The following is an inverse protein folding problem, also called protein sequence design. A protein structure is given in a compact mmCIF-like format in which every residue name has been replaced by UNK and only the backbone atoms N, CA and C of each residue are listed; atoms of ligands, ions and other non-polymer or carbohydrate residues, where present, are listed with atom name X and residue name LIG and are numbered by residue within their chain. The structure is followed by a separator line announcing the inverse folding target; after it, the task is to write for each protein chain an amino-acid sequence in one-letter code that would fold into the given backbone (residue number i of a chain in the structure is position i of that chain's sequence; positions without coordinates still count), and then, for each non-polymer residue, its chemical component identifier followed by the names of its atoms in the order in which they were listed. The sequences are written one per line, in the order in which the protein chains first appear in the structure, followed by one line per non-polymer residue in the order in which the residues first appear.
data_IF_588793905224
#
_entry.id   IF_588793905224
#
_cell.length_a   1.000
_cell.length_b   1.000
_cell.length_c   1.000
_cell.angle_alpha   90.00
_cell.angle_beta   90.00
_cell.angle_gamma   90.00
#
_symmetry.space_group_name_H-M   'P 1'
#
loop_
_entity.id
_entity.type
_entity.pdbx_description
1 polymer ?
#
# COMPACT_ATOMS: atom_id res chain seq x y z
N UNK A 1 -0.29 -12.37 -56.05
CA UNK A 1 -0.53 -12.30 -54.72
C UNK A 1 -0.87 -11.20 -54.31
N UNK A 2 -2.63 -11.57 -53.61
CA UNK A 2 -3.72 -10.47 -53.48
C UNK A 2 -2.99 -9.81 -52.23
N UNK A 3 -3.43 -8.41 -52.23
CA UNK A 3 -3.35 -7.42 -51.07
C UNK A 3 -4.15 -7.85 -50.00
N UNK A 4 -5.04 -8.82 -49.40
CA UNK A 4 -6.24 -8.86 -48.57
C UNK A 4 -5.44 -9.63 -47.28
N UNK A 5 -4.18 -10.05 -47.38
CA UNK A 5 -3.44 -10.91 -46.14
C UNK A 5 -2.76 -9.82 -45.35
N UNK A 6 -2.62 -8.67 -45.29
CA UNK A 6 -1.99 -7.85 -44.71
C UNK A 6 -2.43 -7.27 -43.35
N UNK A 7 -4.14 -7.59 -43.48
CA UNK A 7 -4.80 -6.72 -41.98
C UNK A 7 -4.99 -7.85 -40.95
N UNK A 8 -4.04 -8.84 -41.19
CA UNK A 8 -4.61 -9.64 -39.69
C UNK A 8 -3.06 -9.80 -38.59
N UNK A 9 -2.14 -8.93 -39.21
CA UNK A 9 -0.92 -9.51 -38.36
C UNK A 9 -0.53 -8.61 -37.43
N UNK A 10 -0.82 -7.20 -37.03
CA UNK A 10 -0.93 -6.49 -36.15
C UNK A 10 -1.42 -6.27 -34.96
N UNK A 11 -2.18 -7.13 -34.51
CA UNK A 11 -3.31 -7.55 -33.30
C UNK A 11 -2.33 -8.46 -32.14
N UNK A 12 -1.19 -8.84 -32.44
CA UNK A 12 -0.97 -9.91 -31.43
C UNK A 12 0.85 -8.93 -31.00
N UNK A 13 0.35 -8.03 -30.82
CA UNK A 13 2.00 -7.33 -29.82
C UNK A 13 1.07 -6.99 -28.28
N UNK A 14 1.35 -8.91 -27.47
CA UNK A 14 1.76 -8.74 -26.54
C UNK A 14 1.44 -7.72 -25.56
N UNK A 15 -0.13 -7.76 -25.41
CA UNK A 15 -0.42 -7.20 -23.87
C UNK A 15 -0.26 -8.28 -22.68
N UNK A 16 0.99 -8.69 -22.68
CA UNK A 16 1.47 -9.18 -21.42
C UNK A 16 1.12 -7.72 -20.14
N UNK A 17 -0.09 -8.60 -19.35
CA UNK A 17 -0.05 -7.73 -18.28
C UNK A 17 1.42 -7.78 -17.46
N UNK A 18 2.20 -6.49 -17.77
CA UNK A 18 3.37 -6.32 -16.17
C UNK A 18 2.09 -5.41 -15.36
N UNK A 19 1.26 -6.39 -14.32
CA UNK A 19 1.21 -5.49 -13.26
C UNK A 19 2.27 -4.33 -12.91
N UNK A 20 2.17 -3.36 -12.86
CA UNK A 20 3.12 -2.50 -12.12
C UNK A 20 3.07 -2.76 -10.80
N UNK A 21 3.75 -3.27 -9.67
CA UNK A 21 3.20 -2.78 -8.51
C UNK A 21 2.60 -1.59 -7.96
N UNK A 22 1.64 -1.99 -7.30
CA UNK A 22 0.63 -0.81 -6.82
C UNK A 22 0.87 -0.77 -5.17
N UNK A 23 1.29 0.44 -4.77
CA UNK A 23 1.08 0.57 -3.56
C UNK A 23 0.46 0.65 -2.34
N UNK A 24 0.40 -0.40 -1.66
CA UNK A 24 -0.86 -0.46 -0.69
C UNK A 24 -0.36 0.51 0.57
N UNK A 25 -2.21 0.11 1.41
CA UNK A 25 -2.26 1.33 2.40
C UNK A 25 -2.85 0.27 3.55
N UNK A 26 -2.22 0.46 4.61
CA UNK A 26 -2.76 0.00 5.92
C UNK A 26 -2.80 0.73 6.77
N UNK A 27 -3.96 0.64 7.43
CA UNK A 27 -4.11 1.56 8.82
C UNK A 27 -4.09 0.60 10.34
N UNK A 28 -3.56 0.78 11.13
CA UNK A 28 -3.45 0.60 12.72
C UNK A 28 -2.84 0.62 13.84
N UNK A 29 -3.33 0.44 15.23
CA UNK A 29 -3.39 0.68 16.78
C UNK A 29 -2.18 -0.54 17.10
N UNK A 30 -1.61 0.81 17.94
CA UNK A 30 -0.98 0.22 18.94
C UNK A 30 -1.53 0.45 20.03
N UNK A 31 -1.60 -0.85 21.12
CA UNK A 31 -2.20 -0.41 22.04
C UNK A 31 -1.28 -1.12 22.95
N UNK A 32 -1.39 -0.20 24.37
CA UNK A 32 -0.11 -0.54 25.05
C UNK A 32 -0.75 -1.92 26.02
N UNK A 33 -0.32 -2.91 26.46
CA UNK A 33 0.28 -3.83 26.74
C UNK A 33 -0.85 -3.62 28.22
N UNK A 34 -0.25 -2.45 29.00
CA UNK A 34 -0.98 -2.21 29.91
C UNK A 34 -2.01 -1.66 29.94
N UNK A 35 -3.18 -1.65 30.88
CA UNK A 35 -4.25 -0.90 30.53
C UNK A 35 -5.22 -0.72 29.28
N UNK A 36 -4.72 -1.34 28.13
CA UNK A 36 -5.18 -1.78 26.73
C UNK A 36 -5.73 -0.38 26.44
N UNK A 37 -4.95 0.39 26.93
CA UNK A 37 -5.22 2.01 25.86
C UNK A 37 -4.48 2.21 24.57
N UNK A 38 -5.02 2.39 23.59
CA UNK A 38 -4.17 3.03 22.27
C UNK A 38 -3.56 4.06 22.40
N UNK A 39 -2.19 4.18 21.96
CA UNK A 39 -1.67 4.69 22.52
C UNK A 39 -0.81 5.02 20.96
N UNK A 40 -0.61 5.07 19.81
CA UNK A 40 -0.40 5.07 18.69
C UNK A 40 -1.01 5.38 17.29
N UNK A 41 -1.69 5.47 16.69
CA UNK A 41 -2.83 5.25 15.51
C UNK A 41 -1.96 5.41 14.14
N UNK A 42 -1.61 4.71 13.61
CA UNK A 42 -0.79 4.84 12.43
C UNK A 42 -1.02 4.54 10.97
N UNK A 43 -1.10 5.18 9.89
CA UNK A 43 -1.31 4.93 8.61
C UNK A 43 0.23 4.39 7.62
N UNK A 44 0.28 3.85 7.04
CA UNK A 44 1.42 3.22 6.44
C UNK A 44 1.12 3.23 4.39
N UNK A 45 1.75 3.82 4.11
CA UNK A 45 2.07 2.70 2.65
C UNK A 45 3.41 2.36 2.37
N UNK A 46 3.13 1.06 1.51
CA UNK A 46 3.86 0.60 0.96
C UNK A 46 4.14 0.76 -0.16
N UNK A 47 5.48 0.03 -1.05
CA UNK A 47 5.92 -0.10 -2.40
C UNK A 47 4.98 -1.09 -2.84
N UNK A 48 4.20 -2.14 -2.61
CA UNK A 48 3.45 -3.29 -2.97
C UNK A 48 4.43 -4.85 -3.82
N UNK A 49 5.90 -4.33 -3.16
CA UNK A 49 6.49 -5.10 -3.62
C UNK A 49 7.19 -6.39 -2.81
N UNK A 50 6.60 -7.12 -1.95
CA UNK A 50 7.23 -8.34 -1.03
C UNK A 50 8.23 -8.90 -1.87
N UNK A 51 9.36 -9.10 -0.93
CA UNK A 51 10.25 -10.07 -0.68
C UNK A 51 9.46 -11.27 -0.34
N UNK A 52 11.05 -11.86 -0.68
CA UNK A 52 10.81 -13.67 -0.40
C UNK A 52 10.36 -14.17 1.09
N UNK A 53 10.19 -13.37 1.90
CA UNK A 53 9.41 -13.37 3.08
C UNK A 53 8.12 -12.81 3.30
N UNK A 54 8.35 -12.03 1.91
CA UNK A 54 6.54 -11.22 2.54
C UNK A 54 6.84 -10.39 2.97
N UNK A 55 7.78 -9.39 3.08
CA UNK A 55 7.70 -8.37 3.38
C UNK A 55 7.88 -7.08 2.19
N UNK A 56 6.87 -5.68 2.54
CA UNK A 56 7.22 -5.23 1.59
C UNK A 56 7.99 -3.56 2.40
N UNK A 57 8.58 -2.49 1.39
CA UNK A 57 9.03 -1.82 1.99
C UNK A 57 7.81 -0.22 2.05
N UNK A 58 7.97 -0.11 3.61
CA UNK A 58 6.83 1.17 4.19
C UNK A 58 7.88 2.30 3.22
N UNK A 59 7.00 3.26 2.97
CA UNK A 59 7.13 4.12 1.66
C UNK A 59 6.83 5.60 2.43
N UNK A 60 5.65 5.44 2.71
CA UNK A 60 5.18 6.34 3.95
C UNK A 60 4.33 6.00 4.96
N UNK A 61 4.41 7.09 6.05
CA UNK A 61 4.04 6.91 7.52
C UNK A 61 3.41 8.06 8.17
N UNK A 62 1.81 8.18 8.99
CA UNK A 62 1.26 9.15 8.70
C UNK A 62 0.39 8.55 10.31
N UNK A 63 0.38 9.70 11.60
CA UNK A 63 -1.01 9.21 12.30
C UNK A 63 -0.43 9.55 13.74
N UNK A 64 -0.68 9.20 14.51
CA UNK A 64 -0.10 9.67 15.68
C UNK A 64 0.43 9.00 16.81
N UNK A 65 1.19 9.27 17.48
CA UNK A 65 1.58 8.71 19.07
C UNK A 65 1.45 9.68 20.57
N UNK A 66 1.50 9.45 21.05
CA UNK A 66 0.93 9.51 22.80
C UNK A 66 0.33 10.82 22.39
N UNK A 67 -0.51 11.04 21.45
CA UNK A 67 -1.47 12.35 20.60
C UNK A 67 -0.62 13.19 20.13
N UNK A 68 0.23 13.39 19.95
CA UNK A 68 1.07 13.97 18.70
C UNK A 68 1.25 13.61 17.49
N UNK A 69 1.21 14.56 16.36
CA UNK A 69 1.39 13.96 14.88
C UNK A 69 2.85 13.23 14.64
N UNK A 70 2.84 12.41 14.21
CA UNK A 70 3.88 12.06 13.11
C UNK A 70 4.01 12.79 12.07
N UNK A 71 5.30 13.31 11.70
CA UNK A 71 5.62 14.32 10.68
C UNK A 71 5.99 14.35 9.75
N UNK A 72 7.25 12.67 9.79
CA UNK A 72 7.93 11.70 8.59
C UNK A 72 8.20 10.46 9.21
N UNK A 73 8.18 9.82 8.13
CA UNK A 73 9.22 8.49 8.12
C UNK A 73 10.81 8.96 8.04
N UNK A 74 11.55 7.99 9.33
CA UNK A 74 12.60 7.31 8.88
C UNK A 74 13.68 6.83 7.74
N UNK A 75 14.31 7.27 7.06
CA UNK A 75 15.04 5.87 6.05
C UNK A 75 15.86 5.06 6.94
N UNK A 76 15.80 4.01 6.12
CA UNK A 76 16.60 2.66 6.93
C UNK A 76 17.82 2.71 7.38
N UNK A 77 18.23 2.14 8.58
CA UNK A 77 19.23 2.05 9.01
C UNK A 77 19.66 3.12 10.21
N UNK A 78 18.26 4.32 10.63
CA UNK A 78 18.35 5.30 11.64
C UNK A 78 18.19 5.02 12.76
N UNK A 79 17.24 5.27 13.65
CA UNK A 79 17.14 4.82 14.67
C UNK A 79 16.62 3.29 15.00
N UNK A 80 17.31 3.02 16.05
CA UNK A 80 17.20 1.44 16.35
C UNK A 80 17.94 0.04 15.45
N UNK A 81 18.43 0.65 14.34
CA UNK A 81 18.48 -0.01 13.22
C UNK A 81 16.96 -0.63 11.98
N UNK A 82 16.53 0.42 12.22
CA UNK A 82 14.56 0.12 11.36
C UNK A 82 15.32 -0.22 9.82
N UNK A 83 14.39 -1.48 9.23
CA UNK A 83 14.35 -1.57 8.10
C UNK A 83 13.23 -1.08 7.54
N UNK A 84 12.03 -0.51 8.15
CA UNK A 84 10.99 -0.24 7.82
C UNK A 84 10.31 -1.03 6.84
N UNK A 85 10.13 -2.49 6.99
CA UNK A 85 9.80 -3.94 6.30
C UNK A 85 8.50 -3.63 7.48
N UNK A 86 7.32 -4.08 6.32
CA UNK A 86 5.97 -4.22 6.94
C UNK A 86 5.50 -5.47 5.95
N UNK A 87 4.47 -6.45 6.89
CA UNK A 87 3.96 -7.30 6.12
C UNK A 87 2.21 -7.39 6.90
N UNK A 88 1.41 -7.74 6.13
CA UNK A 88 -0.24 -8.08 6.58
C UNK A 88 -0.14 -9.09 7.53
N UNK A 89 0.40 -9.93 7.09
CA UNK A 89 -0.17 -11.36 7.18
C UNK A 89 1.29 -12.11 8.61
N UNK A 90 0.90 -12.51 9.82
CA UNK A 90 1.73 -12.97 10.69
C UNK A 90 2.27 -12.05 11.51
N UNK A 91 3.30 -11.81 11.38
CA UNK A 91 4.57 -10.43 12.20
C UNK A 91 4.65 -9.30 11.48
N UNK A 92 3.94 -8.61 11.94
CA UNK A 92 3.90 -7.39 10.65
C UNK A 92 5.19 -6.48 10.95
N UNK A 93 6.25 -6.12 11.43
CA UNK A 93 7.22 -5.49 11.31
C UNK A 93 8.67 -6.83 11.98
N UNK A 94 9.49 -6.15 11.37
CA UNK A 94 10.65 -7.25 11.85
C UNK A 94 11.09 -6.47 13.00
N UNK A 95 12.38 -6.88 13.75
CA UNK A 95 13.24 -6.36 14.81
C UNK A 95 13.57 -4.88 14.74
N UNK A 96 14.02 -4.68 13.09
CA UNK A 96 14.31 -3.23 12.85
C UNK A 96 13.55 -2.36 13.19
N UNK A 97 12.19 -3.12 12.56
CA UNK A 97 10.83 -2.25 12.50
C UNK A 97 10.75 -1.03 11.89
N UNK A 98 10.01 -0.04 12.24
CA UNK A 98 9.55 1.44 11.48
C UNK A 98 10.29 2.32 12.52
N UNK A 99 11.17 3.37 11.81
CA UNK A 99 11.19 4.00 12.70
C UNK A 99 10.78 5.86 12.03
N UNK A 100 10.13 6.54 13.31
CA UNK A 100 9.73 8.43 12.62
C UNK A 100 9.45 8.94 13.11
N UNK A 101 9.41 10.57 12.99
CA UNK A 101 9.60 11.31 13.32
C UNK A 101 8.33 12.05 14.16
N UNK A 102 8.31 12.06 15.21
CA UNK A 102 6.97 13.00 15.90
C UNK A 102 7.15 13.89 16.67
N UNK A 103 6.34 15.03 16.96
CA UNK A 103 6.19 15.99 17.91
C UNK A 103 6.60 15.87 19.89
N UNK A 104 6.91 16.59 20.11
CA UNK A 104 6.54 16.59 21.70
C UNK A 104 5.55 16.97 22.11
N UNK A 105 4.49 16.30 23.32
CA UNK A 105 3.72 16.87 23.80
C UNK A 105 3.50 17.68 24.78
N UNK A 106 5.49 18.06 24.98
CA UNK A 106 5.92 19.09 26.20
C UNK A 106 6.07 18.51 27.44
N UNK A 107 5.37 17.42 27.61
CA UNK A 107 5.17 16.86 28.97
C UNK A 107 5.85 15.93 29.76
N UNK A 108 6.07 14.81 28.55
CA UNK A 108 6.79 13.47 28.76
C UNK A 108 7.66 12.96 27.55
N UNK A 109 7.69 13.62 26.80
CA UNK A 109 8.21 13.43 25.14
C UNK A 109 9.35 13.80 24.41
N UNK A 110 10.88 13.79 25.01
CA UNK A 110 11.36 14.94 24.49
C UNK A 110 12.13 14.18 22.88
N UNK A 111 11.71 13.44 22.74
CA UNK A 111 12.16 11.75 21.55
C UNK A 111 11.22 12.95 20.22
N UNK A 112 12.39 13.54 18.92
CA UNK A 112 11.35 13.43 18.41
C UNK A 112 11.81 12.28 17.22
N UNK A 113 12.32 10.88 17.30
CA UNK A 113 12.79 10.29 17.06
C UNK A 113 12.07 8.63 17.59
N UNK A 114 11.15 8.08 17.19
CA UNK A 114 10.59 7.11 17.59
C UNK A 114 10.80 5.75 16.34
N UNK A 115 10.56 4.39 17.31
CA UNK A 115 10.99 3.39 16.47
C UNK A 115 10.07 1.88 17.41
N UNK A 116 9.14 1.58 16.31
CA UNK A 116 8.11 0.98 16.45
C UNK A 116 8.78 -0.81 15.98
N UNK A 117 8.75 -1.82 16.70
CA UNK A 117 9.54 -3.21 16.07
C UNK A 117 8.87 -3.99 16.95
N UNK A 118 9.43 -5.15 16.56
CA UNK A 118 8.80 -7.03 16.79
C UNK A 118 9.88 -7.42 17.26
N UNK A 119 9.61 -7.57 19.27
CA UNK A 119 10.52 -8.32 19.98
C UNK A 119 10.55 -9.65 20.14
N UNK A 120 11.02 -10.80 19.81
CA UNK A 120 10.73 -12.03 19.56
C UNK A 120 11.40 -12.88 20.94
N UNK A 121 11.67 -11.90 21.72
CA UNK A 121 12.07 -12.34 23.06
C UNK A 121 11.05 -12.36 24.32
N UNK A 122 10.36 -10.72 24.05
CA UNK A 122 9.32 -10.32 23.80
C UNK A 122 8.13 -10.90 24.43
N UNK A 123 7.11 -11.82 23.66
CA UNK A 123 7.11 -11.96 22.12
C UNK A 123 6.02 -10.64 21.59
N UNK A 124 6.04 -9.53 21.77
CA UNK A 124 5.52 -8.47 21.73
C UNK A 124 6.13 -7.11 20.70
N UNK A 125 5.10 -6.38 20.38
CA UNK A 125 5.59 -5.25 19.84
C UNK A 125 5.96 -4.41 20.86
N UNK A 126 7.46 -3.48 20.67
CA UNK A 126 8.01 -2.73 21.44
C UNK A 126 7.67 -1.35 20.71
N UNK A 127 7.61 -0.21 21.35
CA UNK A 127 7.60 1.29 20.76
C UNK A 127 8.28 1.66 21.59
N UNK A 128 9.41 2.69 20.89
CA UNK A 128 10.74 3.01 22.26
C UNK A 128 10.65 4.36 21.80
N UNK A 129 11.13 5.52 22.03
CA UNK A 129 11.53 6.93 21.85
C UNK A 129 12.97 7.10 21.85
N UNK A 130 13.66 7.62 21.18
CA UNK A 130 14.93 7.79 20.89
C UNK A 130 15.51 8.75 21.88
N UNK A 131 16.71 9.04 22.30
CA UNK A 131 16.97 9.96 23.55
C UNK A 131 16.38 10.35 24.85
N UNK A 132 15.25 9.08 25.23
CA UNK A 132 14.46 9.00 25.91
C UNK A 132 14.40 7.38 26.92
N UNK A 133 13.94 7.56 28.21
CA UNK A 133 13.69 6.28 28.88
C UNK A 133 12.64 5.68 28.49
N UNK A 134 11.66 6.57 27.54
CA UNK A 134 9.96 5.76 27.19
C UNK A 134 10.30 4.75 26.27
N UNK A 135 10.08 3.41 26.85
CA UNK A 135 9.73 2.28 26.32
C UNK A 135 8.42 1.81 26.50
N UNK A 136 7.92 1.29 25.75
CA UNK A 136 6.41 0.35 25.97
C UNK A 136 6.15 -0.73 25.26
N UNK A 137 5.53 -1.71 25.75
CA UNK A 137 5.32 -3.11 25.09
C UNK A 137 3.60 -3.30 25.19
N UNK A 138 3.54 -3.57 23.83
CA UNK A 138 2.27 -3.73 23.25
C UNK A 138 1.84 -4.41 21.94
N UNK A 139 0.16 -4.48 21.82
CA UNK A 139 -0.48 -5.44 20.81
C UNK A 139 -0.13 -4.45 19.65
N UNK A 140 0.52 -4.40 18.33
CA UNK A 140 -0.36 -4.41 16.71
C UNK A 140 -1.18 -4.67 16.00
N UNK A 141 -2.49 -4.06 15.95
CA UNK A 141 -3.35 -4.73 14.90
C UNK A 141 -3.33 -3.71 14.02
N UNK A 142 -3.37 -4.62 12.57
CA UNK A 142 -3.55 -3.61 11.43
C UNK A 142 -4.70 -3.87 10.10
N UNK A 143 -4.90 -3.41 9.72
CA UNK A 143 -5.86 -3.87 9.11
C UNK A 143 -5.91 -3.04 7.13
N UNK A 144 -6.22 -3.32 6.39
CA UNK A 144 -5.81 -3.62 4.73
C UNK A 144 -7.05 -2.02 4.65
N UNK A 145 -6.28 -1.36 3.93
CA UNK A 145 -6.97 -0.26 3.08
C UNK A 145 -7.72 -0.41 2.03
N UNK A 146 -8.28 -0.54 1.90
CA UNK A 146 -9.25 -1.22 0.33
C UNK A 146 -8.69 -0.10 -0.78
N UNK A 147 -8.05 -0.39 -1.88
CA UNK A 147 -7.69 0.30 -2.92
C UNK A 147 -9.22 1.15 -3.46
N UNK A 148 -8.50 2.32 -4.01
CA UNK A 148 -9.63 3.11 -4.40
C UNK A 148 -9.59 2.97 -6.02
N UNK A 149 -10.25 2.46 -6.84
CA UNK A 149 -9.79 1.79 -8.06
C UNK A 149 -9.50 3.08 -9.03
N UNK A 150 -8.55 3.40 -9.77
CA UNK A 150 -7.65 4.35 -10.14
C UNK A 150 -8.78 4.69 -11.39
N UNK A 151 -8.39 6.23 -11.49
CA UNK A 151 -9.15 6.90 -12.62
C UNK A 151 -8.98 5.77 -13.90
N UNK A 152 -7.84 5.28 -14.09
CA UNK A 152 -7.16 4.85 -15.24
C UNK A 152 -7.96 3.51 -15.38
N UNK A 153 -8.31 2.85 -14.31
CA UNK A 153 -9.23 1.43 -14.65
C UNK A 153 -10.39 1.82 -14.91
N UNK A 154 -11.36 3.03 -14.98
CA UNK A 154 -12.48 3.52 -15.24
C UNK A 154 -12.28 3.91 -16.79
N UNK A 155 -10.99 4.48 -16.85
CA UNK A 155 -11.13 5.14 -18.40
C UNK A 155 -10.83 4.18 -19.49
N UNK A 156 -9.76 2.79 -18.74
CA UNK A 156 -9.83 1.52 -19.46
C UNK A 156 -11.53 0.73 -19.63
N UNK A 157 -12.65 0.67 -18.96
CA UNK A 157 -13.17 0.38 -18.89
C UNK A 157 -14.10 0.92 -19.51
N UNK A 158 -14.29 2.21 -19.72
CA UNK A 158 -15.42 3.01 -20.45
C UNK A 158 -14.47 3.10 -21.66
N UNK A 159 -13.00 2.80 -22.33
CA UNK A 159 -12.44 2.45 -23.42
C UNK A 159 -12.91 0.59 -24.04
N UNK A 160 -13.21 0.27 -23.19
CA UNK A 160 -13.74 -1.07 -23.45
C UNK A 160 -14.97 -1.28 -23.92
N UNK A 161 -15.89 -0.72 -23.23
CA UNK A 161 -17.01 -0.36 -23.87
C UNK A 161 -17.51 0.49 -24.99
N UNK A 162 -16.57 1.71 -24.85
CA UNK A 162 -16.49 2.49 -26.11
C UNK A 162 -16.85 1.67 -27.45
N UNK A 163 -15.44 0.38 -26.92
CA UNK A 163 -15.09 0.00 -28.76
C UNK A 163 -16.31 -1.34 -28.88
N UNK A 164 -17.01 -2.02 -27.79
CA UNK A 164 -17.72 -2.81 -27.73
C UNK A 164 -18.89 -2.16 -28.49
N UNK A 165 -19.52 -0.58 -28.43
CA UNK A 165 -20.46 -0.08 -28.86
C UNK A 165 -19.81 0.45 -29.89
N UNK A 166 -18.99 0.58 -30.75
CA UNK A 166 -18.29 1.16 -31.86
C UNK A 166 -18.70 -0.43 -32.90
N UNK A 167 -18.63 -1.57 -32.31
CA UNK A 167 -18.65 -2.37 -33.05
C UNK A 167 -20.05 -3.14 -33.19
N UNK A 168 -20.69 -2.92 -32.45
CA UNK A 168 -22.26 -3.39 -32.18
C UNK A 168 -22.95 -2.34 -33.65
N UNK A 169 -22.54 -1.73 -33.62
CA UNK A 169 -23.29 -0.12 -34.34
C UNK A 169 -22.60 -0.70 -36.02
N UNK A 170 -21.86 -1.20 -36.45
CA UNK A 170 -21.08 -1.60 -37.34
C UNK A 170 -21.82 -2.95 -37.95
N UNK A 171 -22.34 -3.42 -36.93
CA UNK A 171 -23.20 -5.15 -37.35
C UNK A 171 -24.47 -4.50 -37.82
N UNK A 172 -25.16 -3.58 -37.29
CA UNK A 172 -26.77 -3.34 -37.59
C UNK A 172 -26.79 -2.47 -39.21
N UNK A 173 -25.40 -1.86 -39.52
CA UNK A 173 -25.65 -0.87 -40.50
C UNK A 173 -25.86 -2.22 -41.95
N UNK A 174 -24.67 -3.26 -41.40
CA UNK A 174 -24.51 -4.23 -42.66
C UNK A 174 -25.80 -5.29 -42.93
N UNK A 175 -26.47 -5.24 -41.79
CA UNK A 175 -27.99 -6.05 -41.92
C UNK A 175 -29.16 -5.20 -42.44
N UNK A 176 -28.90 -3.61 -42.48
CA UNK A 176 -30.10 -2.90 -43.04
C UNK A 176 -29.65 -3.38 -44.87
N UNK A 177 -28.57 -2.83 -45.28
CA UNK A 177 -28.43 -3.21 -46.24
C UNK A 177 -28.65 -4.54 -46.92
N UNK A 178 -29.04 -5.89 -46.37
CA UNK A 178 -29.34 -6.99 -46.88
C UNK A 178 -31.29 -6.75 -47.36
N UNK A 179 -31.08 -6.08 -46.50
CA UNK A 179 -33.10 -6.26 -46.18
C UNK A 179 -33.58 -4.91 -47.33
N UNK A 180 -33.21 -4.22 -48.14
CA UNK A 180 -33.48 -3.48 -48.80
C UNK A 180 -32.94 -3.80 -50.10
N UNK A 181 -32.98 -4.94 -50.48
CA UNK A 181 -32.21 -5.81 -51.56
C UNK A 181 -33.28 -7.02 -51.84
N UNK A 182 -34.28 -7.03 -51.61
CA UNK A 182 -35.78 -7.83 -52.05
C UNK A 182 -36.65 -7.45 -52.33
#
# INVERSE_FOLDING_TARGET
MNLKTLGAAALLACFGTLGTAQAASYTGDYVLSFGGTTFAQFSITTDGLANADGFETITDLWGTVGGTSITGLLAPGNTGGNDNLFRLDGTHLTFGGVSFIAGSDGVSLDALNWNLFYSSNSRSYVLSAEDSSFFSRGQLSVSPVSPVPEPESYAMLLAGLGALGFVSMRRQSQRQVHDDAI
#
